data_IF_857354547339
#
_entry.id   IF_857354547339
#
_cell.length_a   1.000
_cell.length_b   1.000
_cell.length_c   1.000
_cell.angle_alpha   90.00
_cell.angle_beta   90.00
_cell.angle_gamma   90.00
#
_symmetry.space_group_name_H-M   'P 1'
#
loop_
_entity.id
_entity.type
_entity.pdbx_description
1 polymer ?
2 non-polymer ?
3 water ?
#
# COMPACT_ATOMS: atom_id res chain seq x y z
N UNK A 11 -16.76 -24.82 5.48
CA UNK A 11 -17.34 -23.47 5.73
C UNK A 11 -17.27 -22.47 4.53
N UNK A 12 -18.01 -22.72 3.44
CA UNK A 12 -18.32 -24.06 2.91
C UNK A 12 -17.94 -23.97 1.41
N UNK A 13 -16.90 -23.18 1.14
CA UNK A 13 -16.29 -22.97 -0.19
C UNK A 13 -14.79 -23.28 -0.06
N UNK A 14 -14.27 -24.18 -0.89
CA UNK A 14 -12.91 -24.73 -0.71
C UNK A 14 -11.81 -24.00 -1.45
N UNK A 15 -10.65 -24.63 -1.59
CA UNK A 15 -9.49 -23.99 -2.21
C UNK A 15 -9.73 -23.53 -3.64
N UNK A 16 -10.00 -24.51 -4.51
CA UNK A 16 -10.20 -24.27 -5.92
C UNK A 16 -11.44 -23.44 -6.21
N UNK A 17 -12.52 -23.64 -5.45
CA UNK A 17 -13.73 -22.87 -5.69
C UNK A 17 -13.43 -21.41 -5.37
N UNK A 18 -12.68 -21.18 -4.30
CA UNK A 18 -12.37 -19.82 -3.90
C UNK A 18 -11.51 -19.13 -4.92
N UNK A 19 -10.53 -19.86 -5.45
CA UNK A 19 -9.66 -19.34 -6.52
C UNK A 19 -10.46 -18.97 -7.81
N UNK A 20 -11.53 -19.70 -8.08
CA UNK A 20 -12.36 -19.42 -9.22
C UNK A 20 -13.20 -18.15 -9.00
N UNK A 21 -13.54 -17.86 -7.75
CA UNK A 21 -14.28 -16.63 -7.40
C UNK A 21 -13.42 -15.36 -7.50
N UNK A 22 -12.10 -15.48 -7.35
CA UNK A 22 -11.21 -14.33 -7.46
C UNK A 22 -10.84 -14.06 -8.92
N UNK A 23 -10.76 -12.80 -9.30
CA UNK A 23 -10.02 -12.43 -10.51
C UNK A 23 -9.13 -11.26 -10.13
N UNK A 24 -7.93 -11.26 -10.66
CA UNK A 24 -7.00 -10.22 -10.36
C UNK A 24 -6.17 -9.94 -11.57
N UNK A 25 -5.99 -8.67 -11.89
CA UNK A 25 -4.99 -8.29 -12.87
C UNK A 25 -3.72 -7.89 -12.12
N UNK A 26 -3.73 -7.99 -10.79
CA UNK A 26 -2.64 -7.39 -10.01
C UNK A 26 -2.99 -7.32 -8.54
N UNK A 27 -2.10 -6.71 -7.72
CA UNK A 27 -2.33 -6.61 -6.27
C UNK A 27 -3.56 -5.77 -5.98
N UNK A 28 -4.47 -6.33 -5.20
CA UNK A 28 -5.79 -5.78 -4.99
C UNK A 28 -5.69 -4.69 -3.92
N UNK A 29 -6.60 -3.71 -3.97
CA UNK A 29 -6.61 -2.58 -3.03
C UNK A 29 -7.31 -2.97 -1.75
N UNK A 30 -6.70 -3.93 -1.08
CA UNK A 30 -7.34 -4.62 0.03
C UNK A 30 -7.62 -3.71 1.21
N UNK A 31 -6.95 -2.56 1.29
CA UNK A 31 -7.19 -1.66 2.41
C UNK A 31 -8.38 -0.75 2.19
N UNK A 32 -9.08 -0.92 1.06
CA UNK A 32 -10.39 -0.31 0.90
C UNK A 32 -11.47 -1.14 1.56
N UNK A 33 -11.16 -2.40 1.87
CA UNK A 33 -12.16 -3.39 2.24
C UNK A 33 -12.09 -3.80 3.70
N UNK A 34 -13.25 -3.86 4.34
CA UNK A 34 -13.34 -4.31 5.74
C UNK A 34 -14.53 -5.22 5.94
N UNK A 35 -14.51 -6.36 5.25
CA UNK A 35 -15.57 -7.33 5.36
C UNK A 35 -15.50 -8.04 6.70
N UNK A 36 -16.57 -8.72 7.08
CA UNK A 36 -16.49 -9.36 8.39
C UNK A 36 -15.61 -10.60 8.29
N UNK A 37 -14.95 -10.94 9.38
CA UNK A 37 -14.02 -12.05 9.47
C UNK A 37 -14.75 -13.38 9.36
N UNK A 38 -14.47 -14.18 8.34
CA UNK A 38 -15.10 -15.52 8.27
C UNK A 38 -14.31 -16.71 8.78
N UNK A 39 -13.28 -16.48 9.58
CA UNK A 39 -12.53 -17.59 10.17
C UNK A 39 -11.15 -17.75 9.56
N UNK A 40 -10.36 -18.62 10.18
CA UNK A 40 -9.08 -18.98 9.65
C UNK A 40 -9.22 -20.19 8.74
N UNK A 41 -8.49 -20.20 7.63
CA UNK A 41 -8.46 -21.38 6.78
C UNK A 41 -7.15 -22.09 7.05
N UNK A 42 -7.07 -23.35 6.64
CA UNK A 42 -5.86 -24.12 6.89
C UNK A 42 -4.86 -23.81 5.75
N UNK A 44 -0.97 -21.96 5.12
CA UNK A 44 0.28 -21.55 5.73
C UNK A 44 1.25 -21.24 4.62
N UNK A 45 1.84 -20.04 4.65
CA UNK A 45 2.94 -19.66 3.77
C UNK A 45 4.25 -19.99 4.47
N UNK A 46 4.91 -21.04 4.01
CA UNK A 46 6.20 -21.43 4.62
C UNK A 46 7.26 -20.35 4.38
N UNK A 47 8.29 -20.39 5.22
CA UNK A 47 9.45 -19.50 5.13
C UNK A 47 10.10 -19.43 3.75
N UNK A 48 9.99 -20.52 2.99
CA UNK A 48 10.54 -20.58 1.65
C UNK A 48 9.56 -20.15 0.55
N UNK A 49 8.38 -19.69 0.94
CA UNK A 49 7.43 -19.17 -0.04
C UNK A 49 6.35 -20.15 -0.47
N UNK A 50 6.50 -21.40 -0.04
CA UNK A 50 5.58 -22.48 -0.42
C UNK A 50 4.31 -22.34 0.39
N UNK A 51 3.18 -22.44 -0.29
CA UNK A 51 1.87 -22.38 0.37
C UNK A 51 1.42 -23.80 0.65
N UNK A 52 0.91 -24.02 1.85
CA UNK A 52 0.44 -25.35 2.24
C UNK A 52 -1.02 -25.23 2.53
N UNK A 53 -1.81 -26.20 2.04
CA UNK A 53 -3.25 -26.20 2.30
C UNK A 53 -3.60 -27.53 2.97
N UNK A 54 -4.17 -27.47 4.16
CA UNK A 54 -4.44 -28.69 4.91
C UNK A 54 -3.18 -29.55 5.03
N UNK A 55 -2.01 -28.92 5.09
CA UNK A 55 -0.74 -29.67 5.24
C UNK A 55 -0.08 -30.13 3.95
N UNK A 56 -0.71 -29.90 2.80
CA UNK A 56 -0.19 -30.34 1.50
C UNK A 56 0.24 -29.13 0.71
N UNK A 57 1.47 -29.17 0.16
CA UNK A 57 1.94 -28.04 -0.62
C UNK A 57 1.16 -27.87 -1.92
N UNK A 58 1.17 -26.64 -2.42
CA UNK A 58 0.57 -26.27 -3.67
C UNK A 58 1.69 -26.00 -4.67
N UNK A 59 1.85 -26.87 -5.65
CA UNK A 59 2.80 -26.61 -6.72
C UNK A 59 1.96 -26.11 -7.91
N UNK A 60 1.79 -24.78 -7.95
CA UNK A 60 0.71 -24.12 -8.69
C UNK A 60 0.92 -22.58 -8.72
N UNK A 61 2.02 -22.11 -9.32
CA UNK A 61 2.38 -20.71 -9.11
C UNK A 61 1.26 -19.73 -9.50
N UNK A 62 0.48 -20.04 -10.53
CA UNK A 62 -0.65 -19.17 -10.91
C UNK A 62 -1.60 -18.89 -9.72
N UNK A 64 -0.98 -19.44 -6.50
CA UNK A 64 -0.28 -18.77 -5.45
C UNK A 64 -0.23 -17.25 -5.74
N UNK A 65 -0.11 -16.86 -7.01
CA UNK A 65 -0.07 -15.42 -7.37
C UNK A 65 -1.42 -14.77 -7.14
N UNK A 66 -2.46 -15.52 -7.47
CA UNK A 66 -3.83 -15.07 -7.34
C UNK A 66 -4.18 -14.82 -5.88
N UNK A 67 -3.93 -15.78 -4.99
CA UNK A 67 -4.22 -15.58 -3.58
C UNK A 67 -3.32 -14.50 -3.00
N UNK A 68 -2.10 -14.41 -3.50
CA UNK A 68 -1.13 -13.46 -2.96
C UNK A 68 -1.59 -12.04 -3.27
N UNK A 69 -2.31 -11.86 -4.39
CA UNK A 69 -2.83 -10.55 -4.74
C UNK A 69 -3.83 -10.00 -3.68
N UNK A 70 -4.40 -10.86 -2.85
CA UNK A 70 -5.40 -10.38 -1.87
C UNK A 70 -4.91 -10.50 -0.43
N UNK A 71 -3.59 -10.58 -0.27
CA UNK A 71 -3.00 -10.59 1.05
C UNK A 71 -3.14 -9.21 1.68
N UNK A 72 -3.48 -9.21 2.95
CA UNK A 72 -3.61 -8.00 3.73
C UNK A 72 -3.02 -8.27 5.12
N UNK A 73 -2.24 -7.32 5.59
CA UNK A 73 -1.68 -7.39 6.92
C UNK A 73 -2.50 -6.51 7.85
N UNK A 74 -2.90 -7.03 9.00
CA UNK A 74 -3.49 -6.19 10.04
C UNK A 74 -2.72 -6.49 11.31
N UNK A 75 -2.26 -5.43 11.97
CA UNK A 75 -1.33 -5.58 13.09
C UNK A 75 -0.19 -6.50 12.64
N UNK A 76 -0.03 -7.65 13.29
CA UNK A 76 1.02 -8.62 12.93
C UNK A 76 0.50 -9.88 12.23
N UNK A 77 -0.79 -9.90 11.91
CA UNK A 77 -1.41 -11.08 11.33
C UNK A 77 -1.72 -10.89 9.86
N UNK A 78 -2.04 -11.99 9.19
CA UNK A 78 -2.29 -11.95 7.76
C UNK A 78 -3.64 -12.57 7.34
N UNK A 79 -4.26 -11.93 6.36
CA UNK A 79 -5.57 -12.31 5.86
C UNK A 79 -5.56 -12.36 4.34
N UNK A 80 -6.53 -13.07 3.79
CA UNK A 80 -6.90 -12.94 2.37
C UNK A 80 -8.23 -12.23 2.40
N UNK A 81 -8.31 -11.10 1.71
CA UNK A 81 -9.44 -10.20 1.82
C UNK A 81 -9.97 -9.84 0.45
N UNK A 82 -11.27 -10.01 0.27
CA UNK A 82 -12.01 -9.52 -0.87
C UNK A 82 -13.01 -8.50 -0.30
N UNK A 83 -13.77 -7.82 -1.17
CA UNK A 83 -14.82 -6.92 -0.66
C UNK A 83 -15.89 -7.58 0.21
N UNK A 84 -16.07 -8.88 0.09
CA UNK A 84 -17.15 -9.54 0.84
C UNK A 84 -16.67 -10.46 1.95
N UNK A 85 -15.43 -10.92 1.86
CA UNK A 85 -14.93 -11.94 2.77
C UNK A 85 -13.49 -11.66 3.22
N UNK A 86 -13.18 -12.02 4.46
CA UNK A 86 -11.83 -12.00 5.01
C UNK A 86 -11.51 -13.30 5.77
N UNK A 87 -10.44 -14.00 5.39
CA UNK A 87 -10.01 -15.17 6.09
C UNK A 87 -8.59 -15.08 6.58
N UNK A 88 -8.34 -15.65 7.74
CA UNK A 88 -7.01 -15.66 8.33
C UNK A 88 -6.10 -16.76 7.78
N UNK A 89 -4.84 -16.42 7.46
CA UNK A 89 -3.83 -17.43 7.14
C UNK A 89 -2.66 -17.35 8.09
N UNK A 90 -1.84 -18.39 8.08
CA UNK A 90 -0.68 -18.52 8.93
C UNK A 90 0.51 -18.18 8.08
N UNK A 91 1.42 -17.35 8.58
CA UNK A 91 2.63 -17.07 7.85
C UNK A 91 3.80 -17.32 8.80
N UNK A 92 4.68 -18.23 8.40
CA UNK A 92 5.71 -18.69 9.29
C UNK A 92 6.65 -17.56 9.53
N UNK A 93 7.04 -16.88 8.47
CA UNK A 93 7.99 -15.78 8.54
C UNK A 93 7.47 -14.57 7.73
N UNK A 94 7.86 -14.42 6.47
CA UNK A 94 7.36 -13.31 5.67
C UNK A 94 6.40 -13.91 4.65
N UNK A 95 5.42 -13.11 4.20
CA UNK A 95 4.52 -13.57 3.16
C UNK A 95 5.19 -13.82 1.81
N UNK A 96 6.37 -13.24 1.61
CA UNK A 96 7.09 -13.39 0.34
C UNK A 96 8.56 -13.72 0.51
N UNK A 97 9.13 -14.31 -0.52
CA UNK A 97 10.54 -14.49 -0.61
C UNK A 97 11.04 -13.67 -1.81
N UNK A 98 12.05 -12.84 -1.60
CA UNK A 98 12.77 -12.14 -2.68
C UNK A 98 13.73 -13.11 -3.34
N UNK A 99 13.53 -13.39 -4.63
CA UNK A 99 14.36 -14.36 -5.33
C UNK A 99 15.35 -13.76 -6.32
N UNK A 100 15.26 -12.47 -6.54
CA UNK A 100 16.16 -11.79 -7.46
C UNK A 100 16.38 -10.35 -7.00
N UNK A 101 17.58 -9.85 -7.25
CA UNK A 101 17.86 -8.44 -7.00
C UNK A 101 18.67 -7.95 -8.18
N UNK A 102 18.37 -6.72 -8.59
CA UNK A 102 18.97 -6.04 -9.72
C UNK A 102 19.58 -4.72 -9.21
N UNK A 103 20.83 -4.42 -9.57
CA UNK A 103 21.43 -3.12 -9.18
C UNK A 103 21.46 -2.16 -10.35
N UNK A 104 21.28 -0.88 -10.07
CA UNK A 104 21.54 0.13 -11.08
C UNK A 104 22.32 1.21 -10.37
N UNK A 105 23.12 1.93 -11.13
CA UNK A 105 23.94 2.98 -10.58
C UNK A 105 25.04 2.47 -9.69
N UNK A 106 25.68 3.41 -9.00
CA UNK A 106 27.00 3.21 -8.46
C UNK A 106 27.10 3.76 -7.05
N UNK A 107 27.86 3.06 -6.19
CA UNK A 107 28.21 3.53 -4.86
C UNK A 107 27.01 3.92 -4.00
N UNK A 108 26.99 5.18 -3.58
CA UNK A 108 25.94 5.70 -2.70
C UNK A 108 24.71 6.12 -3.48
N UNK A 109 24.83 6.20 -4.80
CA UNK A 109 23.69 6.52 -5.65
C UNK A 109 22.97 5.25 -6.14
N UNK A 110 23.39 4.07 -5.69
CA UNK A 110 22.89 2.79 -6.26
C UNK A 110 21.41 2.53 -5.90
N UNK A 111 20.71 1.83 -6.78
CA UNK A 111 19.31 1.45 -6.55
C UNK A 111 19.15 -0.07 -6.70
N UNK A 112 18.52 -0.66 -5.70
CA UNK A 112 18.32 -2.11 -5.67
C UNK A 112 16.84 -2.42 -5.93
N UNK A 113 16.57 -3.11 -7.04
CA UNK A 113 15.22 -3.58 -7.35
C UNK A 113 15.10 -5.10 -7.15
N UNK A 114 14.20 -5.46 -6.25
CA UNK A 114 13.97 -6.86 -5.89
C UNK A 114 12.75 -7.40 -6.63
N UNK A 115 12.81 -8.68 -6.96
CA UNK A 115 11.68 -9.42 -7.48
C UNK A 115 11.41 -10.55 -6.49
N UNK A 116 10.12 -10.74 -6.17
CA UNK A 116 9.63 -11.78 -5.25
C UNK A 116 9.24 -13.04 -6.00
N UNK A 117 8.97 -14.11 -5.27
CA UNK A 117 8.66 -15.42 -5.90
C UNK A 117 7.29 -15.44 -6.59
N UNK A 118 6.49 -14.41 -6.42
CA UNK A 118 5.21 -14.34 -7.09
C UNK A 118 5.24 -13.25 -8.16
N UNK A 119 6.43 -12.77 -8.48
CA UNK A 119 6.58 -11.88 -9.62
C UNK A 119 6.53 -10.40 -9.32
N UNK A 120 6.30 -10.00 -8.07
CA UNK A 120 6.22 -8.58 -7.78
C UNK A 120 7.62 -7.95 -7.68
N UNK A 121 7.66 -6.66 -7.95
CA UNK A 121 8.88 -5.90 -8.00
C UNK A 121 8.86 -4.90 -6.84
N UNK A 122 9.96 -4.74 -6.09
CA UNK A 122 10.02 -3.69 -5.07
C UNK A 122 11.33 -2.96 -5.14
N UNK A 123 11.28 -1.66 -5.38
CA UNK A 123 12.48 -0.83 -5.43
C UNK A 123 12.87 -0.49 -4.00
N UNK A 124 14.03 -0.96 -3.55
CA UNK A 124 14.44 -0.68 -2.16
C UNK A 124 14.74 0.81 -1.95
N UNK A 125 14.29 1.32 -0.83
CA UNK A 125 14.45 2.74 -0.53
C UNK A 125 13.60 3.07 0.68
N UNK A 126 13.44 4.34 0.98
CA UNK A 126 12.68 4.71 2.15
C UNK A 126 11.26 4.17 2.15
N UNK A 127 10.59 4.20 0.99
CA UNK A 127 9.22 3.65 0.87
C UNK A 127 9.16 2.13 1.05
N UNK A 128 10.22 1.45 0.62
CA UNK A 128 10.33 0.02 0.78
C UNK A 128 11.69 -0.31 1.45
N UNK A 129 11.77 -0.14 2.79
CA UNK A 129 13.08 -0.28 3.40
C UNK A 129 13.52 -1.71 3.51
N UNK A 130 14.84 -1.89 3.57
CA UNK A 130 15.48 -3.17 3.91
C UNK A 130 15.67 -3.19 5.42
N UNK A 131 15.33 -4.28 6.06
CA UNK A 131 15.42 -4.39 7.52
C UNK A 131 16.38 -5.51 7.84
N UNK A 133 17.20 -8.56 10.45
CA UNK A 133 16.68 -9.37 11.52
C UNK A 133 17.68 -10.50 11.54
N UNK A 134 17.61 -11.33 12.55
CA UNK A 134 18.50 -12.47 12.62
C UNK A 134 17.66 -13.71 12.50
N UNK A 135 18.31 -14.80 12.12
CA UNK A 135 17.63 -16.06 11.96
C UNK A 135 17.12 -16.46 13.36
N UNK A 136 15.79 -16.74 13.49
CA UNK A 136 15.39 -17.38 14.74
C UNK A 136 16.38 -18.54 15.02
N UNK A 137 16.40 -19.52 14.11
CA UNK A 137 17.25 -20.71 14.20
C UNK A 137 18.74 -20.35 14.35
N UNK A 138 19.41 -20.06 13.23
CA UNK A 138 20.88 -19.84 13.20
C UNK A 138 21.39 -18.73 14.13
N UNK A 139 20.60 -17.69 14.34
CA UNK A 139 21.15 -16.44 14.89
C UNK A 139 21.89 -15.64 13.83
N UNK A 140 22.03 -16.21 12.61
CA UNK A 140 22.65 -15.54 11.46
C UNK A 140 21.70 -14.49 10.83
N UNK A 141 22.25 -13.38 10.30
CA UNK A 141 21.46 -12.37 9.56
C UNK A 141 20.40 -12.91 8.58
N UNK A 142 19.12 -12.54 8.78
CA UNK A 142 18.02 -12.78 7.83
C UNK A 142 17.36 -11.43 7.52
N UNK A 143 17.70 -10.85 6.39
CA UNK A 143 17.18 -9.53 6.09
C UNK A 143 15.90 -9.60 5.25
N UNK A 144 15.04 -8.61 5.40
CA UNK A 144 13.81 -8.49 4.63
C UNK A 144 13.80 -7.22 3.82
N UNK A 145 12.91 -7.16 2.83
CA UNK A 145 12.58 -5.91 2.13
C UNK A 145 11.06 -5.75 2.01
N UNK A 146 10.59 -4.54 2.21
CA UNK A 146 9.16 -4.24 2.13
C UNK A 146 8.75 -4.24 0.66
N UNK A 147 7.63 -4.87 0.39
CA UNK A 147 7.06 -4.94 -0.96
C UNK A 147 5.85 -4.03 -1.04
N UNK A 148 4.87 -4.23 -0.16
CA UNK A 148 3.73 -3.32 -0.11
C UNK A 148 2.93 -3.48 1.16
N UNK A 149 2.38 -2.37 1.62
CA UNK A 149 1.36 -2.38 2.66
C UNK A 149 1.71 -3.26 3.85
N UNK A 150 3.00 -3.26 4.21
CA UNK A 150 3.51 -4.04 5.34
C UNK A 150 3.85 -5.47 5.01
N UNK A 151 3.62 -5.87 3.76
CA UNK A 151 3.95 -7.21 3.39
C UNK A 151 5.43 -7.20 2.99
N UNK A 152 6.24 -8.01 3.65
CA UNK A 152 7.64 -8.04 3.41
C UNK A 152 8.06 -9.32 2.71
N UNK A 153 9.20 -9.23 2.02
CA UNK A 153 9.86 -10.36 1.42
C UNK A 153 11.17 -10.71 2.21
N UNK A 154 11.30 -11.97 2.58
CA UNK A 154 12.56 -12.48 3.10
C UNK A 154 13.51 -12.63 1.92
N UNK A 155 14.71 -12.05 2.05
CA UNK A 155 15.70 -12.08 0.98
C UNK A 155 16.39 -13.46 1.01
N UNK A 156 16.32 -14.21 -0.09
CA UNK A 156 16.87 -15.59 -0.14
C UNK A 156 18.41 -15.59 -0.23
N UNK A 157 19.03 -16.75 -0.05
CA UNK A 157 20.51 -16.89 0.02
C UNK A 157 21.18 -16.33 -1.22
N UNK A 158 20.73 -16.79 -2.39
CA UNK A 158 21.35 -16.34 -3.62
C UNK A 158 21.35 -14.80 -3.68
N UNK A 159 20.20 -14.17 -3.46
CA UNK A 159 20.13 -12.70 -3.47
C UNK A 159 20.94 -12.06 -2.31
N UNK A 160 20.94 -12.68 -1.13
CA UNK A 160 21.70 -12.15 -0.03
C UNK A 160 23.19 -12.10 -0.34
N UNK A 161 23.71 -13.16 -0.90
CA UNK A 161 25.14 -13.20 -1.13
C UNK A 161 25.55 -12.22 -2.21
N UNK A 162 24.70 -12.00 -3.20
CA UNK A 162 24.95 -10.94 -4.17
C UNK A 162 24.90 -9.55 -3.54
N UNK A 163 24.04 -9.33 -2.56
CA UNK A 163 23.99 -8.07 -1.82
C UNK A 163 25.25 -7.84 -0.96
N UNK A 165 28.13 -8.32 -1.75
CA UNK A 165 29.13 -7.75 -2.67
C UNK A 165 28.79 -6.32 -3.11
N UNK A 166 27.65 -5.81 -2.68
CA UNK A 166 27.22 -4.46 -3.02
C UNK A 166 27.04 -3.65 -1.76
N UNK A 167 27.57 -4.16 -0.66
CA UNK A 167 27.45 -3.50 0.63
C UNK A 167 28.47 -2.42 0.87
N UNK A 168 28.27 -1.68 1.94
CA UNK A 168 29.08 -0.50 2.23
C UNK A 168 29.09 -0.30 3.73
N UNK A 169 30.09 0.43 4.22
CA UNK A 169 30.20 0.80 5.64
C UNK A 169 29.95 2.30 5.84
N UNK A 170 29.01 2.61 6.73
CA UNK A 170 28.75 3.97 7.18
C UNK A 170 28.55 3.96 8.68
N UNK A 171 29.35 4.77 9.38
CA UNK A 171 29.23 5.03 10.82
C UNK A 171 29.00 3.78 11.63
N UNK A 172 29.85 2.78 11.41
CA UNK A 172 29.95 1.61 12.28
C UNK A 172 29.19 0.40 11.82
N UNK A 173 28.42 0.56 10.74
CA UNK A 173 27.51 -0.48 10.29
C UNK A 173 27.82 -0.86 8.86
N UNK A 174 27.76 -2.16 8.59
CA UNK A 174 27.77 -2.68 7.24
C UNK A 174 26.35 -2.73 6.74
N UNK A 175 26.10 -2.28 5.53
CA UNK A 175 24.73 -2.28 5.00
C UNK A 175 24.64 -1.94 3.53
N UNK A 176 23.44 -1.53 3.11
CA UNK A 176 23.12 -1.33 1.68
C UNK A 176 22.58 0.05 1.41
N UNK A 177 23.17 0.74 0.44
CA UNK A 177 22.61 1.97 -0.09
C UNK A 177 21.62 1.60 -1.17
N UNK A 178 20.39 2.11 -1.08
CA UNK A 178 19.46 2.06 -2.21
C UNK A 178 18.65 3.32 -2.28
N UNK A 179 18.47 3.85 -3.48
CA UNK A 179 17.60 5.04 -3.70
C UNK A 179 17.95 6.20 -2.80
N UNK A 180 19.24 6.39 -2.50
CA UNK A 180 19.65 7.50 -1.63
C UNK A 180 19.54 7.32 -0.13
N UNK A 181 19.13 6.12 0.32
CA UNK A 181 18.99 5.83 1.75
C UNK A 181 19.88 4.67 2.14
N UNK A 182 20.31 4.63 3.39
CA UNK A 182 21.24 3.63 3.85
C UNK A 182 20.62 2.68 4.87
N UNK A 183 20.71 1.38 4.60
CA UNK A 183 20.08 0.38 5.45
C UNK A 183 21.11 -0.49 6.14
N UNK A 184 21.28 -0.28 7.44
CA UNK A 184 22.19 -1.10 8.17
C UNK A 184 21.71 -2.51 8.26
N UNK A 185 22.69 -3.41 8.21
CA UNK A 185 22.46 -4.84 8.22
C UNK A 185 23.15 -5.54 9.40
N UNK A 187 26.80 -4.87 12.47
CA UNK A 187 27.91 -4.02 12.91
C UNK A 187 29.15 -4.37 12.11
N UNK A 188 30.08 -3.43 12.04
CA UNK A 188 31.40 -3.69 11.43
C UNK A 188 32.04 -4.92 12.07
N UNK A 189 32.12 -4.90 13.41
CA UNK A 189 32.55 -6.05 14.24
C UNK A 189 32.03 -7.37 13.69
N UNK A 190 30.72 -7.40 13.44
CA UNK A 190 30.02 -8.58 12.93
C UNK A 190 30.51 -8.94 11.53
N UNK A 191 30.51 -7.97 10.62
CA UNK A 191 31.03 -8.22 9.27
C UNK A 191 32.45 -8.84 9.34
N UNK A 192 33.30 -8.31 10.22
CA UNK A 192 34.68 -8.77 10.39
C UNK A 192 34.77 -10.22 10.87
N UNK A 193 33.73 -10.71 11.53
CA UNK A 193 33.63 -12.13 11.94
C UNK A 193 33.26 -13.02 10.75
N UNK B 11 0.73 17.61 26.74
CA UNK B 11 0.16 16.47 25.93
C UNK B 11 1.16 15.70 24.98
N UNK B 12 2.48 15.98 25.00
CA UNK B 12 3.14 17.28 25.33
C UNK B 12 4.21 17.65 24.26
N UNK B 13 4.01 17.16 23.02
CA UNK B 13 4.75 17.57 21.81
C UNK B 13 3.70 18.15 20.87
N UNK B 14 3.90 19.37 20.41
CA UNK B 14 2.85 20.06 19.64
C UNK B 14 2.92 19.85 18.14
N UNK B 15 2.16 20.64 17.39
CA UNK B 15 2.08 20.54 15.93
C UNK B 15 3.44 20.75 15.28
N UNK B 16 3.96 21.96 15.40
CA UNK B 16 5.23 22.31 14.81
C UNK B 16 6.40 21.42 15.25
N UNK B 17 6.45 21.07 16.55
CA UNK B 17 7.57 20.25 17.04
C UNK B 17 7.47 18.80 16.51
N UNK B 18 6.26 18.26 16.50
CA UNK B 18 5.98 16.97 15.88
C UNK B 18 6.42 16.92 14.42
N UNK B 19 6.19 18.00 13.68
CA UNK B 19 6.58 18.06 12.27
C UNK B 19 8.11 18.02 12.14
N UNK B 20 8.77 18.74 13.03
CA UNK B 20 10.22 18.84 13.04
C UNK B 20 10.86 17.50 13.37
N UNK B 21 10.13 16.68 14.11
CA UNK B 21 10.60 15.33 14.47
C UNK B 21 10.49 14.32 13.31
N UNK B 22 9.64 14.59 12.32
CA UNK B 22 9.48 13.72 11.14
C UNK B 22 10.40 14.16 10.01
N UNK B 23 11.09 13.23 9.36
CA UNK B 23 11.64 13.48 8.00
C UNK B 23 11.10 12.43 7.08
N UNK B 24 10.92 12.78 5.82
CA UNK B 24 10.38 11.86 4.88
C UNK B 24 10.82 12.26 3.49
N UNK B 25 11.10 11.26 2.66
CA UNK B 25 11.49 11.48 1.27
C UNK B 25 10.35 11.02 0.38
N UNK B 26 9.21 10.69 0.99
CA UNK B 26 8.14 10.05 0.25
C UNK B 26 7.14 9.51 1.26
N UNK B 27 6.15 8.75 0.79
CA UNK B 27 5.17 8.11 1.67
C UNK B 27 5.79 7.00 2.50
N UNK B 28 5.56 7.04 3.80
CA UNK B 28 6.18 6.13 4.73
C UNK B 28 5.53 4.75 4.68
N UNK B 29 6.34 3.69 4.90
CA UNK B 29 5.81 2.32 4.95
C UNK B 29 5.03 2.07 6.25
N UNK B 30 3.96 2.82 6.49
CA UNK B 30 3.32 2.83 7.81
C UNK B 30 2.70 1.47 8.24
N UNK B 31 2.42 0.56 7.31
CA UNK B 31 1.89 -0.77 7.67
C UNK B 31 2.95 -1.71 8.20
N UNK B 32 4.19 -1.22 8.30
CA UNK B 32 5.25 -1.95 8.98
C UNK B 32 5.21 -1.69 10.49
N UNK B 33 4.48 -0.67 10.90
CA UNK B 33 4.61 -0.15 12.23
C UNK B 33 3.33 -0.29 13.05
N UNK B 34 3.43 -0.87 14.25
CA UNK B 34 2.29 -1.01 15.16
C UNK B 34 2.63 -0.48 16.54
N UNK B 35 2.96 0.80 16.63
CA UNK B 35 3.32 1.41 17.88
C UNK B 35 2.09 1.60 18.79
N UNK B 36 2.29 1.87 20.06
CA UNK B 36 1.07 2.06 20.84
C UNK B 36 0.31 3.35 20.43
N UNK B 37 -0.98 3.39 20.73
CA UNK B 37 -1.82 4.52 20.41
C UNK B 37 -1.65 5.55 21.51
N UNK B 38 -1.21 6.77 21.19
CA UNK B 38 -1.04 7.83 22.19
C UNK B 38 -2.10 8.91 22.16
N UNK B 39 -3.29 8.59 21.69
CA UNK B 39 -4.39 9.54 21.73
C UNK B 39 -4.73 10.16 20.40
N UNK B 40 -5.84 10.88 20.40
CA UNK B 40 -6.28 11.69 19.29
C UNK B 40 -5.61 13.06 19.40
N UNK B 41 -5.18 13.63 18.28
CA UNK B 41 -4.81 15.03 18.28
C UNK B 41 -5.93 15.85 17.68
N UNK B 42 -5.91 17.14 17.90
CA UNK B 42 -7.02 17.97 17.45
C UNK B 42 -6.74 18.41 16.02
N UNK B 44 -8.18 17.87 11.96
CA UNK B 44 -9.24 17.43 11.08
C UNK B 44 -8.85 17.72 9.62
N UNK B 45 -8.96 16.74 8.74
CA UNK B 45 -8.83 16.98 7.33
C UNK B 45 -10.22 17.26 6.75
N UNK B 46 -10.51 18.53 6.40
CA UNK B 46 -11.84 18.84 5.88
C UNK B 46 -11.95 18.21 4.48
N UNK B 47 -13.15 18.28 3.93
CA UNK B 47 -13.53 17.67 2.66
C UNK B 47 -12.78 18.30 1.48
N UNK B 48 -12.51 19.59 1.57
CA UNK B 48 -11.71 20.27 0.56
C UNK B 48 -10.20 20.07 0.71
N UNK B 49 -9.77 19.22 1.64
CA UNK B 49 -8.34 18.96 1.81
C UNK B 49 -7.57 19.83 2.81
N UNK B 50 -8.17 20.91 3.30
CA UNK B 50 -7.56 21.77 4.29
C UNK B 50 -7.43 21.02 5.61
N UNK B 51 -6.30 21.19 6.28
CA UNK B 51 -6.06 20.59 7.59
C UNK B 51 -6.31 21.63 8.65
N UNK B 52 -7.09 21.29 9.67
CA UNK B 52 -7.45 22.21 10.72
C UNK B 52 -6.86 21.66 12.02
N UNK B 53 -6.08 22.48 12.72
CA UNK B 53 -5.51 22.09 13.99
C UNK B 53 -6.12 22.98 15.04
N UNK B 54 -6.70 22.38 16.07
CA UNK B 54 -7.38 23.12 17.13
C UNK B 54 -8.42 24.10 16.52
N UNK B 55 -9.04 23.70 15.40
CA UNK B 55 -10.03 24.53 14.73
C UNK B 55 -9.52 25.62 13.79
N UNK B 56 -8.20 25.78 13.69
CA UNK B 56 -7.60 26.83 12.87
C UNK B 56 -7.08 26.14 11.61
N UNK B 57 -7.43 26.66 10.42
CA UNK B 57 -6.81 26.02 9.28
C UNK B 57 -5.31 26.29 9.28
N UNK B 58 -4.54 25.40 8.66
CA UNK B 58 -3.11 25.53 8.64
C UNK B 58 -2.63 25.49 7.21
N UNK B 59 -2.46 26.68 6.61
CA UNK B 59 -2.04 26.83 5.21
C UNK B 59 -0.53 26.84 5.16
N UNK B 60 0.05 25.65 5.15
CA UNK B 60 1.49 25.38 5.19
C UNK B 60 1.71 24.07 4.42
N UNK B 61 1.77 24.15 3.09
CA UNK B 61 1.74 22.92 2.29
C UNK B 61 2.84 21.92 2.58
N UNK B 62 4.03 22.39 2.91
CA UNK B 62 5.14 21.46 3.15
C UNK B 62 4.79 20.54 4.30
N UNK B 64 1.69 19.95 5.54
CA UNK B 64 0.58 19.09 5.23
C UNK B 64 1.08 17.88 4.41
N UNK B 65 2.01 18.10 3.48
CA UNK B 65 2.65 16.96 2.78
C UNK B 65 3.37 15.99 3.72
N UNK B 66 4.05 16.57 4.69
CA UNK B 66 4.87 15.82 5.62
C UNK B 66 3.99 14.92 6.48
N UNK B 67 2.95 15.47 7.08
CA UNK B 67 2.08 14.68 7.91
C UNK B 67 1.29 13.70 7.03
N UNK B 68 0.87 14.15 5.85
CA UNK B 68 0.19 13.24 4.91
C UNK B 68 1.00 11.99 4.61
N UNK B 69 2.31 12.09 4.65
CA UNK B 69 3.15 10.96 4.28
C UNK B 69 3.10 9.82 5.31
N UNK B 70 2.65 10.10 6.53
CA UNK B 70 2.57 9.03 7.53
C UNK B 70 1.12 8.72 7.90
N UNK B 71 0.18 9.09 7.03
CA UNK B 71 -1.20 8.75 7.22
C UNK B 71 -1.32 7.25 7.08
N UNK B 72 -2.17 6.67 7.93
CA UNK B 72 -2.42 5.22 7.92
C UNK B 72 -3.89 5.01 8.15
N UNK B 73 -4.47 4.12 7.36
CA UNK B 73 -5.84 3.72 7.56
C UNK B 73 -5.88 2.38 8.28
N UNK B 74 -6.70 2.28 9.30
CA UNK B 74 -7.00 1.01 9.98
C UNK B 74 -8.51 0.92 10.17
N UNK B 75 -9.10 -0.10 9.55
CA UNK B 75 -10.56 -0.22 9.41
C UNK B 75 -11.08 1.00 8.64
N UNK B 76 -11.93 1.79 9.26
CA UNK B 76 -12.43 2.98 8.64
C UNK B 76 -11.89 4.20 9.35
N UNK B 77 -10.86 4.02 10.19
CA UNK B 77 -10.26 5.15 10.89
C UNK B 77 -8.91 5.57 10.33
N UNK B 78 -8.47 6.76 10.73
CA UNK B 78 -7.22 7.31 10.24
C UNK B 78 -6.30 7.77 11.37
N UNK B 79 -5.03 7.45 11.21
CA UNK B 79 -4.00 7.81 12.14
C UNK B 79 -2.81 8.42 11.40
N UNK B 80 -1.93 9.07 12.17
CA UNK B 80 -0.60 9.45 11.76
C UNK B 80 0.31 8.49 12.51
N UNK B 81 1.18 7.78 11.78
CA UNK B 81 1.97 6.70 12.39
C UNK B 81 3.46 6.79 12.07
N UNK B 82 4.28 6.82 13.11
CA UNK B 82 5.72 6.66 13.02
C UNK B 82 6.06 5.30 13.65
N UNK B 83 7.33 4.89 13.61
CA UNK B 83 7.70 3.64 14.32
C UNK B 83 7.50 3.66 15.83
N UNK B 84 7.53 4.84 16.42
CA UNK B 84 7.45 4.95 17.88
C UNK B 84 6.05 5.34 18.33
N UNK B 85 5.27 5.97 17.46
CA UNK B 85 4.05 6.62 17.91
C UNK B 85 2.93 6.54 16.90
N UNK B 86 1.69 6.54 17.38
CA UNK B 86 0.48 6.55 16.57
C UNK B 86 -0.56 7.44 17.25
N UNK B 87 -1.03 8.47 16.52
CA UNK B 87 -2.09 9.35 17.01
C UNK B 87 -3.23 9.37 16.03
N UNK B 88 -4.42 9.56 16.57
CA UNK B 88 -5.65 9.51 15.75
C UNK B 88 -5.99 10.86 15.16
N UNK B 89 -6.43 10.91 13.90
CA UNK B 89 -7.00 12.15 13.36
C UNK B 89 -8.39 12.02 12.74
N UNK B 90 -9.11 13.14 12.67
CA UNK B 90 -10.46 13.20 12.11
C UNK B 90 -10.33 13.44 10.63
N UNK B 91 -11.05 12.66 9.82
CA UNK B 91 -11.15 12.92 8.38
C UNK B 91 -12.65 12.99 8.09
N UNK B 92 -13.09 14.14 7.56
CA UNK B 92 -14.49 14.37 7.31
C UNK B 92 -14.98 13.50 6.22
N UNK B 93 -14.13 13.24 5.22
CA UNK B 93 -14.57 12.48 4.05
C UNK B 93 -13.41 11.61 3.56
N UNK B 94 -12.61 12.13 2.62
CA UNK B 94 -11.41 11.42 2.17
C UNK B 94 -10.23 12.24 2.69
N UNK B 95 -9.11 11.56 2.96
CA UNK B 95 -7.87 12.20 3.36
C UNK B 95 -7.21 13.04 2.27
N UNK B 96 -7.57 12.81 1.01
CA UNK B 96 -7.00 13.56 -0.08
C UNK B 96 -8.08 14.08 -0.98
N UNK B 97 -7.74 15.09 -1.78
CA UNK B 97 -8.60 15.60 -2.82
C UNK B 97 -7.78 15.48 -4.09
N UNK B 98 -8.36 14.90 -5.15
CA UNK B 98 -7.71 14.83 -6.47
C UNK B 98 -7.99 16.15 -7.20
N UNK B 99 -6.95 16.92 -7.46
CA UNK B 99 -7.07 18.28 -7.96
C UNK B 99 -6.76 18.40 -9.44
N UNK B 100 -6.18 17.34 -10.02
CA UNK B 100 -5.85 17.28 -11.44
C UNK B 100 -6.03 15.87 -12.01
N UNK B 101 -6.35 15.77 -13.31
CA UNK B 101 -6.31 14.47 -14.00
C UNK B 101 -5.73 14.61 -15.41
N UNK B 102 -4.87 13.68 -15.80
CA UNK B 102 -4.35 13.65 -17.17
C UNK B 102 -4.87 12.38 -17.83
N UNK B 103 -5.08 12.43 -19.15
CA UNK B 103 -5.46 11.25 -19.93
C UNK B 103 -4.41 10.93 -20.98
N UNK B 104 -4.06 9.65 -21.11
CA UNK B 104 -3.25 9.16 -22.22
C UNK B 104 -3.94 7.93 -22.82
N UNK B 105 -3.71 7.66 -24.10
CA UNK B 105 -4.40 6.60 -24.82
C UNK B 105 -5.84 6.93 -25.21
N UNK B 106 -6.43 6.11 -26.08
CA UNK B 106 -7.77 6.35 -26.62
C UNK B 106 -8.78 5.34 -26.14
N UNK B 107 -10.05 5.74 -26.15
CA UNK B 107 -11.18 4.86 -25.89
C UNK B 107 -10.99 3.90 -24.71
N UNK B 108 -11.17 2.62 -24.99
CA UNK B 108 -11.12 1.59 -23.97
C UNK B 108 -9.72 1.27 -23.49
N UNK B 109 -8.70 1.73 -24.21
CA UNK B 109 -7.30 1.58 -23.75
C UNK B 109 -6.77 2.87 -23.06
N UNK B 110 -7.66 3.76 -22.62
CA UNK B 110 -7.21 5.05 -22.05
C UNK B 110 -6.70 4.86 -20.63
N UNK B 111 -5.81 5.75 -20.20
CA UNK B 111 -5.27 5.70 -18.84
C UNK B 111 -5.40 7.07 -18.18
N UNK B 112 -6.06 7.07 -17.03
CA UNK B 112 -6.29 8.27 -16.24
C UNK B 112 -5.28 8.33 -15.07
N UNK B 113 -4.46 9.39 -15.04
CA UNK B 113 -3.54 9.65 -13.94
C UNK B 113 -3.97 10.92 -13.17
N UNK B 114 -4.26 10.76 -11.90
CA UNK B 114 -4.64 11.87 -11.03
C UNK B 114 -3.47 12.38 -10.19
N UNK B 115 -3.58 13.64 -9.77
CA UNK B 115 -2.64 14.24 -8.84
C UNK B 115 -3.46 14.71 -7.65
N UNK B 116 -3.01 14.37 -6.45
CA UNK B 116 -3.69 14.81 -5.22
C UNK B 116 -3.18 16.18 -4.80
N UNK B 117 -3.92 16.81 -3.88
CA UNK B 117 -3.56 18.16 -3.42
C UNK B 117 -2.23 18.23 -2.66
N UNK B 118 -1.78 17.10 -2.13
CA UNK B 118 -0.46 16.98 -1.51
C UNK B 118 0.62 16.51 -2.48
N UNK B 119 0.27 16.39 -3.77
CA UNK B 119 1.25 16.11 -4.83
C UNK B 119 1.49 14.65 -5.21
N UNK B 120 0.73 13.72 -4.66
CA UNK B 120 0.93 12.33 -5.03
C UNK B 120 0.24 12.06 -6.34
N UNK B 121 0.69 11.02 -7.03
CA UNK B 121 0.14 10.61 -8.31
C UNK B 121 -0.59 9.30 -8.14
N UNK B 122 -1.72 9.13 -8.82
CA UNK B 122 -2.41 7.83 -8.79
C UNK B 122 -2.93 7.47 -10.16
N UNK B 123 -2.39 6.40 -10.73
CA UNK B 123 -2.84 5.90 -12.01
C UNK B 123 -4.07 5.04 -11.73
N UNK B 124 -5.21 5.42 -12.32
CA UNK B 124 -6.46 4.71 -12.08
C UNK B 124 -6.44 3.36 -12.81
N UNK B 125 -6.97 2.34 -12.18
CA UNK B 125 -6.94 0.98 -12.70
C UNK B 125 -7.43 0.01 -11.62
N UNK B 126 -7.25 -1.27 -11.85
CA UNK B 126 -7.64 -2.24 -10.86
C UNK B 126 -6.99 -2.02 -9.49
N UNK B 127 -5.72 -1.66 -9.48
CA UNK B 127 -5.00 -1.47 -8.21
C UNK B 127 -5.42 -0.19 -7.49
N UNK B 128 -5.88 0.79 -8.26
CA UNK B 128 -6.34 2.06 -7.73
C UNK B 128 -7.71 2.36 -8.32
N UNK B 129 -8.76 1.70 -7.84
CA UNK B 129 -10.04 1.90 -8.52
C UNK B 129 -10.69 3.24 -8.26
N UNK B 130 -11.58 3.61 -9.18
CA UNK B 130 -12.43 4.77 -9.12
C UNK B 130 -13.81 4.29 -8.69
N UNK B 131 -14.41 4.96 -7.72
CA UNK B 131 -15.76 4.59 -7.28
C UNK B 131 -16.65 5.82 -7.15
N UNK B 133 -19.95 7.44 -5.08
CA UNK B 133 -20.74 7.46 -3.86
C UNK B 133 -21.65 8.70 -3.97
N UNK B 134 -22.70 8.81 -3.15
CA UNK B 134 -23.49 10.04 -3.10
C UNK B 134 -22.81 10.97 -2.09
N UNK B 135 -23.21 12.23 -2.12
CA UNK B 135 -22.66 13.25 -1.22
C UNK B 135 -23.44 13.19 0.12
N UNK B 136 -22.71 13.09 1.28
CA UNK B 136 -23.38 13.30 2.58
C UNK B 136 -24.35 14.52 2.57
N UNK B 137 -23.84 15.73 2.33
CA UNK B 137 -24.67 16.94 2.21
C UNK B 137 -25.62 16.94 0.98
N UNK B 138 -25.10 17.26 -0.21
CA UNK B 138 -25.95 17.42 -1.43
C UNK B 138 -26.72 16.16 -1.89
N UNK B 139 -26.22 14.96 -1.59
CA UNK B 139 -26.68 13.76 -2.29
C UNK B 139 -26.27 13.80 -3.76
N UNK B 140 -25.47 14.82 -4.13
CA UNK B 140 -24.88 14.95 -5.45
C UNK B 140 -23.77 13.87 -5.55
N UNK B 141 -23.67 13.19 -6.70
CA UNK B 141 -22.61 12.18 -6.84
C UNK B 141 -21.24 12.68 -6.33
N UNK B 142 -20.56 11.88 -5.49
CA UNK B 142 -19.19 12.16 -5.07
C UNK B 142 -18.26 11.01 -5.55
N UNK B 143 -17.38 11.30 -6.51
CA UNK B 143 -16.48 10.24 -7.01
C UNK B 143 -15.07 10.25 -6.38
N UNK B 144 -14.50 9.07 -6.22
CA UNK B 144 -13.25 8.90 -5.48
C UNK B 144 -12.28 8.02 -6.25
N UNK B 145 -10.97 8.25 -6.06
CA UNK B 145 -9.95 7.33 -6.55
C UNK B 145 -8.98 6.93 -5.43
N UNK B 146 -8.53 5.68 -5.46
CA UNK B 146 -7.65 5.08 -4.45
C UNK B 146 -6.26 5.61 -4.77
N UNK B 147 -5.57 6.15 -3.75
CA UNK B 147 -4.20 6.61 -3.93
C UNK B 147 -3.20 5.55 -3.42
N UNK B 148 -3.35 5.10 -2.18
CA UNK B 148 -2.52 4.02 -1.64
C UNK B 148 -3.07 3.46 -0.33
N UNK B 149 -2.90 2.15 -0.14
CA UNK B 149 -3.15 1.52 1.17
C UNK B 149 -4.47 1.99 1.77
N UNK B 150 -5.50 2.00 0.93
CA UNK B 150 -6.85 2.40 1.30
C UNK B 150 -7.14 3.86 1.50
N UNK B 151 -6.15 4.73 1.27
CA UNK B 151 -6.34 6.14 1.37
C UNK B 151 -6.85 6.61 0.00
N UNK B 152 -8.00 7.28 0.00
CA UNK B 152 -8.61 7.74 -1.23
C UNK B 152 -8.54 9.26 -1.38
N UNK B 153 -8.82 9.70 -2.60
CA UNK B 153 -8.90 11.08 -2.95
C UNK B 153 -10.30 11.33 -3.51
N UNK B 154 -11.05 12.23 -2.87
CA UNK B 154 -12.26 12.81 -3.47
C UNK B 154 -11.85 13.56 -4.73
N UNK B 155 -12.48 13.24 -5.85
CA UNK B 155 -12.15 13.93 -7.12
C UNK B 155 -12.82 15.31 -7.12
N UNK B 156 -12.02 16.36 -7.25
CA UNK B 156 -12.54 17.73 -7.09
C UNK B 156 -13.47 18.07 -8.25
N UNK B 157 -14.22 19.15 -8.12
CA UNK B 157 -15.31 19.39 -9.04
C UNK B 157 -14.88 19.63 -10.48
N UNK B 158 -13.78 20.36 -10.66
CA UNK B 158 -13.19 20.63 -11.97
C UNK B 158 -12.73 19.34 -12.65
N UNK B 159 -11.94 18.54 -11.94
CA UNK B 159 -11.45 17.28 -12.47
C UNK B 159 -12.63 16.37 -12.85
N UNK B 160 -13.68 16.41 -12.07
CA UNK B 160 -14.84 15.61 -12.39
C UNK B 160 -15.52 16.01 -13.71
N UNK B 161 -15.66 17.31 -13.94
CA UNK B 161 -16.24 17.77 -15.18
C UNK B 161 -15.40 17.40 -16.40
N UNK B 162 -14.09 17.43 -16.27
CA UNK B 162 -13.23 16.99 -17.34
C UNK B 162 -13.43 15.51 -17.58
N UNK B 163 -13.60 14.73 -16.50
CA UNK B 163 -13.85 13.29 -16.62
C UNK B 163 -15.16 12.99 -17.37
N UNK B 165 -16.39 14.24 -19.80
CA UNK B 165 -16.10 14.23 -21.26
C UNK B 165 -15.09 13.14 -21.72
N UNK B 166 -14.75 12.24 -20.79
CA UNK B 166 -13.95 11.07 -21.08
C UNK B 166 -14.69 9.80 -20.62
N UNK B 167 -15.99 9.95 -20.38
CA UNK B 167 -16.77 8.81 -19.94
C UNK B 167 -17.18 7.89 -21.06
N UNK B 168 -17.77 6.77 -20.70
CA UNK B 168 -18.26 5.81 -21.67
C UNK B 168 -19.41 5.03 -21.08
N UNK B 169 -20.18 4.40 -21.97
CA UNK B 169 -21.23 3.49 -21.55
C UNK B 169 -20.88 2.02 -21.86
N UNK B 170 -20.95 1.17 -20.84
CA UNK B 170 -20.85 -0.29 -20.99
C UNK B 170 -21.93 -0.95 -20.16
N UNK B 171 -22.72 -1.81 -20.81
CA UNK B 171 -23.68 -2.69 -20.14
C UNK B 171 -24.57 -1.98 -19.13
N UNK B 172 -25.24 -0.92 -19.59
CA UNK B 172 -26.19 -0.17 -18.74
C UNK B 172 -25.61 0.94 -17.88
N UNK B 173 -24.28 1.02 -17.77
CA UNK B 173 -23.63 1.98 -16.88
C UNK B 173 -22.79 3.01 -17.63
N UNK B 174 -22.83 4.26 -17.17
CA UNK B 174 -21.91 5.31 -17.60
C UNK B 174 -20.76 5.26 -16.63
N UNK B 175 -19.54 5.34 -17.13
CA UNK B 175 -18.39 5.27 -16.25
C UNK B 175 -17.13 5.62 -16.97
N UNK B 176 -15.99 5.19 -16.43
CA UNK B 176 -14.70 5.57 -17.02
C UNK B 176 -13.82 4.37 -17.20
N UNK B 177 -13.20 4.25 -18.36
CA UNK B 177 -12.16 3.25 -18.62
C UNK B 177 -10.85 3.84 -18.19
N UNK B 178 -10.04 3.05 -17.50
CA UNK B 178 -8.65 3.42 -17.17
C UNK B 178 -7.84 2.16 -17.00
N UNK B 179 -6.70 2.12 -17.67
CA UNK B 179 -5.75 1.00 -17.50
C UNK B 179 -6.40 -0.34 -17.80
N UNK B 180 -7.25 -0.37 -18.82
CA UNK B 180 -7.92 -1.60 -19.20
C UNK B 180 -9.06 -2.05 -18.29
N UNK B 181 -9.43 -1.26 -17.28
CA UNK B 181 -10.60 -1.63 -16.47
C UNK B 181 -11.68 -0.58 -16.58
N UNK B 182 -12.92 -1.01 -16.41
CA UNK B 182 -14.06 -0.11 -16.53
C UNK B 182 -14.71 0.16 -15.17
N UNK B 183 -14.77 1.44 -14.79
CA UNK B 183 -15.36 1.86 -13.52
C UNK B 183 -16.70 2.55 -13.66
N UNK B 184 -17.78 1.81 -13.35
CA UNK B 184 -19.09 2.41 -13.47
C UNK B 184 -19.25 3.50 -12.44
N UNK B 185 -19.92 4.58 -12.84
CA UNK B 185 -20.19 5.70 -11.98
C UNK B 185 -21.70 5.86 -11.71
N UNK B 187 -25.95 4.66 -13.62
CA UNK B 187 -26.72 3.98 -14.66
C UNK B 187 -27.00 4.95 -15.81
N UNK B 188 -27.18 4.39 -17.00
CA UNK B 188 -27.56 5.14 -18.18
C UNK B 188 -28.76 6.02 -17.86
N UNK B 189 -29.77 5.44 -17.20
CA UNK B 189 -30.93 6.18 -16.72
C UNK B 189 -30.59 7.39 -15.85
N UNK B 190 -29.78 7.19 -14.82
CA UNK B 190 -29.39 8.29 -13.92
C UNK B 190 -28.69 9.38 -14.68
N UNK B 191 -27.87 8.98 -15.66
CA UNK B 191 -27.15 9.92 -16.50
C UNK B 191 -28.12 10.74 -17.32
N UNK B 192 -29.07 10.06 -17.97
CA UNK B 192 -30.06 10.71 -18.82
C UNK B 192 -30.84 11.79 -18.08
N UNK B 193 -31.17 11.53 -16.84
CA UNK B 193 -32.09 12.38 -16.11
C UNK B 193 -31.48 13.38 -15.14
N UNK B 194 -30.17 13.41 -15.01
CA UNK B 194 -29.55 14.41 -14.13
C UNK B 194 -29.97 14.30 -12.66
#
# INVERSE_FOLDING_TARGET
GXSGQKPVKPSADGLLASARAIKSKGPAPVHLWNPPFNGDIDXRIARDGTWFYQGTPINRPAXVRLFSSILKREEDRFYLVTPVEKVGIRVDDAPFVAVDVEVAGQGRKQVLTFTTHVGDSAVAGEGNPIRXAQDPATGEPAPYVHVRAGLEALIDRKSFYRLXDLGEIEDGWFGLWSSGSFFPLXTVEELERG
GXSGQKPVKPSADGLLASARAIKSKGPAPVHLWNPPFNGDIDXRIARDGTWFYQGTPINRPAXVRLFSSILKREEDRFYLVTPVEKVGIRVDDAPFVAVDVEVAGQGRKQVLTFTTHVGDSAVAGEGNPIRXAQDPATGEPAPYVHVRAGLEALIDRKSFYRLXDLGEIEDGWFGLWSSGSFFPLXTVEELERG
#
